data_IF_249789200087
#
_entry.id   IF_249789200087
#
_cell.length_a   1.000
_cell.length_b   1.000
_cell.length_c   1.000
_cell.angle_alpha   90.00
_cell.angle_beta   90.00
_cell.angle_gamma   90.00
#
_symmetry.space_group_name_H-M   'P 1'
#
loop_
_entity.id
_entity.type
_entity.pdbx_description
1 polymer ?
#
# COMPACT_ATOMS: atom_id res chain seq x y z
N UNK A 1 8.82 -4.90 -21.03
CA UNK A 1 8.63 -5.45 -19.41
C UNK A 1 6.82 -5.69 -19.12
N UNK A 2 6.42 -6.86 -19.16
CA UNK A 2 5.00 -6.77 -19.35
C UNK A 2 4.27 -6.68 -17.79
N UNK A 3 2.74 -5.98 -18.30
CA UNK A 3 2.28 -5.16 -17.21
C UNK A 3 1.57 -6.43 -15.87
N UNK A 4 1.48 -7.58 -16.37
CA UNK A 4 1.53 -8.63 -15.16
C UNK A 4 2.83 -8.59 -14.08
N UNK A 5 4.33 -7.94 -14.68
CA UNK A 5 5.26 -8.80 -13.59
C UNK A 5 4.80 -7.36 -12.62
N UNK A 6 4.53 -5.96 -13.57
CA UNK A 6 4.39 -4.74 -12.36
C UNK A 6 3.68 -5.00 -10.97
N UNK A 7 2.06 -5.20 -12.13
CA UNK A 7 1.26 -5.32 -10.88
C UNK A 7 1.62 -6.71 -9.87
N UNK A 8 2.00 -7.95 -10.32
CA UNK A 8 2.83 -8.70 -9.20
C UNK A 8 3.34 -8.17 -8.22
N UNK A 9 4.50 -7.41 -8.64
CA UNK A 9 5.87 -7.18 -7.91
C UNK A 9 4.85 -5.77 -7.15
N UNK A 10 4.03 -4.93 -7.11
CA UNK A 10 3.30 -3.99 -6.36
C UNK A 10 2.49 -5.06 -5.66
N UNK A 11 2.01 -5.82 -5.73
CA UNK A 11 1.10 -6.31 -4.81
C UNK A 11 1.90 -7.21 -3.74
N UNK A 12 2.94 -7.43 -4.13
CA UNK A 12 4.22 -8.11 -3.21
C UNK A 12 4.44 -7.26 -2.15
N UNK A 13 5.09 -5.45 -2.45
CA UNK A 13 5.63 -4.96 -2.02
C UNK A 13 4.02 -4.30 -0.91
N UNK A 14 2.69 -4.53 -1.74
CA UNK A 14 1.93 -4.18 -0.27
C UNK A 14 1.43 -5.19 0.85
N UNK A 15 1.69 -6.47 0.04
CA UNK A 15 1.30 -7.26 1.46
C UNK A 15 2.42 -7.34 2.74
N UNK A 16 3.48 -7.09 2.14
CA UNK A 16 4.91 -7.00 2.94
C UNK A 16 4.61 -5.49 3.81
N UNK A 17 3.95 -4.36 3.07
CA UNK A 17 3.87 -3.30 3.97
C UNK A 17 2.84 -3.14 4.86
N UNK A 18 1.58 -4.57 4.32
CA UNK A 18 0.74 -4.73 5.58
C UNK A 18 0.92 -5.13 6.20
N UNK A 19 1.94 -6.06 6.50
CA UNK A 19 2.47 -6.95 7.57
C UNK A 19 2.91 -6.50 8.61
N UNK A 20 4.03 -5.13 8.17
CA UNK A 20 4.75 -4.26 8.88
C UNK A 20 4.20 -3.34 9.55
N UNK A 21 2.91 -2.78 8.97
CA UNK A 21 2.35 -1.80 9.43
C UNK A 21 1.15 -2.43 10.71
N UNK A 22 0.69 -3.75 10.16
CA UNK A 22 -0.12 -4.78 11.64
C UNK A 22 0.72 -4.87 12.55
N UNK A 23 2.03 -5.34 12.80
CA UNK A 23 3.18 -5.26 13.70
C UNK A 23 3.60 -4.35 14.22
N UNK A 24 3.78 -3.16 13.57
CA UNK A 24 3.95 -1.78 14.31
C UNK A 24 2.58 -1.93 14.73
N UNK A 25 2.06 -1.70 14.16
CA UNK A 25 -0.15 -1.29 15.30
C UNK A 25 0.43 -2.00 16.05
N UNK A 26 0.17 -3.41 16.09
CA UNK A 26 0.57 -3.98 17.55
C UNK A 26 1.36 -3.50 18.14
N UNK A 27 2.36 -3.42 17.98
CA UNK A 27 3.31 -2.94 19.25
C UNK A 27 3.54 -1.42 19.64
N UNK A 28 3.10 -0.56 18.92
CA UNK A 28 3.56 0.44 18.72
C UNK A 28 1.92 1.59 18.77
N UNK A 29 0.45 0.75 18.81
CA UNK A 29 -0.34 1.45 18.07
C UNK A 29 -0.86 1.86 16.90
N UNK A 30 -1.80 1.49 16.36
CA UNK A 30 -2.48 2.61 14.78
C UNK A 30 -1.85 4.30 14.96
N UNK A 31 -1.54 4.86 15.95
CA UNK A 31 -1.68 6.55 15.89
C UNK A 31 -0.07 6.74 15.88
N UNK A 32 0.99 5.83 16.11
CA UNK A 32 2.16 5.71 16.10
C UNK A 32 2.73 6.05 15.04
N UNK A 33 3.56 7.10 14.92
CA UNK A 33 4.02 8.16 13.64
C UNK A 33 4.42 7.23 12.88
N UNK A 34 5.40 6.01 13.24
CA UNK A 34 5.63 4.58 12.16
C UNK A 34 4.28 4.48 11.54
N UNK A 35 3.20 3.88 12.47
CA UNK A 35 2.14 3.03 11.51
C UNK A 35 1.77 4.25 10.51
N UNK A 36 1.50 5.18 11.04
CA UNK A 36 0.68 6.41 10.16
C UNK A 36 1.75 6.92 8.83
N UNK A 37 3.08 6.80 9.04
CA UNK A 37 3.82 6.72 8.02
C UNK A 37 3.71 5.07 6.78
N UNK A 38 4.00 4.42 7.61
CA UNK A 38 3.80 2.46 6.87
C UNK A 38 1.68 3.27 6.29
N UNK A 39 0.97 3.44 6.62
CA UNK A 39 -0.30 3.87 6.39
C UNK A 39 -0.07 4.65 5.01
N UNK A 40 0.64 5.54 5.26
CA UNK A 40 0.63 6.45 4.24
C UNK A 40 1.75 5.84 2.61
N UNK A 41 2.17 5.11 3.05
CA UNK A 41 3.55 4.60 1.78
C UNK A 41 2.43 3.15 1.24
N UNK A 42 1.66 2.73 2.30
CA UNK A 42 0.93 1.47 1.63
C UNK A 42 -0.54 2.38 0.86
N UNK A 43 -1.33 2.83 0.81
CA UNK A 43 -2.03 3.56 0.07
C UNK A 43 -1.18 4.63 -0.84
N UNK A 44 -0.32 4.80 -0.97
CA UNK A 44 0.58 5.26 -2.33
C UNK A 44 0.58 3.90 -3.06
N UNK A 45 1.10 3.20 -2.62
CA UNK A 45 1.47 1.83 -3.47
C UNK A 45 0.26 0.76 -3.68
N UNK A 46 -1.10 1.32 -3.05
CA UNK A 46 -2.57 0.73 -3.51
C UNK A 46 -2.74 1.77 -4.33
N UNK A 47 -2.84 3.15 -4.83
CA UNK A 47 -3.15 4.15 -5.70
C UNK A 47 -2.64 3.62 -6.73
N UNK A 48 -0.91 3.33 -6.80
CA UNK A 48 -0.05 2.93 -8.08
C UNK A 48 -0.52 1.93 -8.50
N UNK A 49 -0.71 0.69 -7.66
CA UNK A 49 -1.55 -0.67 -8.19
C UNK A 49 -2.98 -0.25 -9.32
N UNK A 50 -3.29 0.32 -8.14
CA UNK A 50 -4.65 0.71 -9.06
C UNK A 50 -4.37 1.76 -10.37
N UNK A 51 -3.70 2.57 -10.46
CA UNK A 51 -3.50 3.60 -11.63
C UNK A 51 -3.08 1.95 -12.56
N UNK A 52 -2.33 1.34 -12.36
CA UNK A 52 -1.47 -0.02 -13.17
C UNK A 52 -2.77 -0.67 -13.85
N UNK A 53 -3.64 -1.16 -13.09
CA UNK A 53 -5.10 -2.19 -12.83
C UNK A 53 -5.43 -1.72 -13.66
N UNK A 54 -6.52 -0.68 -13.43
CA UNK A 54 -7.65 -0.25 -13.70
C UNK A 54 -7.62 1.72 -13.58
N UNK A 55 -7.47 2.06 -15.19
CA UNK A 55 -7.79 3.70 -15.10
C UNK A 55 -9.07 3.64 -14.87
N UNK A 56 -9.90 4.07 -13.66
CA UNK A 56 -10.88 3.91 -12.45
C UNK A 56 -10.40 4.70 -11.26
N UNK A 57 -10.58 6.31 -11.84
CA UNK A 57 -10.40 7.31 -10.83
C UNK A 57 -11.45 6.67 -9.34
N UNK A 58 -10.80 7.01 -8.48
CA UNK A 58 -10.93 7.32 -7.04
C UNK A 58 -11.42 8.73 -6.98
N UNK A 59 -12.67 9.39 -7.32
CA UNK A 59 -12.64 10.78 -6.93
C UNK A 59 -12.80 10.96 -5.21
N UNK A 60 -11.38 11.15 -4.82
CA UNK A 60 -11.05 11.81 -3.51
C UNK A 60 -11.38 13.27 -3.30
N UNK A 61 -12.96 13.30 -2.93
CA UNK A 61 -13.45 14.27 -2.19
C UNK A 61 -12.73 15.41 -1.21
#
# INVERSE_FOLDING_TARGET
MSKQFKLQKLQSEIEQLRSKMEEIASTYGYTSKESIQLSQELDYLLNEYQCISSCNKVPTR
#
